data_IF_698763633957
#
_entry.id   IF_698763633957
#
_cell.length_a   1.000
_cell.length_b   1.000
_cell.length_c   1.000
_cell.angle_alpha   90.00
_cell.angle_beta   90.00
_cell.angle_gamma   90.00
#
_symmetry.space_group_name_H-M   'P 1'
#
loop_
_entity.id
_entity.type
_entity.pdbx_description
1 polymer ?
#
# COMPACT_ATOMS: atom_id res chain seq x y z
N UNK A 1 30.29 -9.89 27.84
CA UNK A 1 29.72 -10.90 26.51
C UNK A 1 29.35 -10.07 24.89
N UNK A 2 29.89 -10.02 24.39
CA UNK A 2 29.71 -8.93 23.08
C UNK A 2 28.72 -8.59 22.56
N UNK A 3 28.99 -7.19 22.27
CA UNK A 3 27.87 -6.68 20.85
C UNK A 3 27.93 -6.72 19.63
N UNK A 4 27.04 -7.37 19.33
CA UNK A 4 27.24 -6.93 17.39
C UNK A 4 25.54 -7.36 17.13
N UNK A 5 24.91 -7.05 16.02
CA UNK A 5 25.73 -6.07 15.12
C UNK A 5 23.85 -5.88 14.13
N UNK A 6 24.15 -4.13 14.16
CA UNK A 6 23.85 -3.21 13.09
C UNK A 6 23.30 -3.63 11.96
N UNK A 7 21.79 -3.44 11.82
CA UNK A 7 21.73 -3.98 10.23
C UNK A 7 21.32 -2.25 10.05
N UNK A 8 21.57 -1.39 9.49
CA UNK A 8 21.39 -0.27 8.90
C UNK A 8 20.85 -0.62 7.42
N UNK A 9 19.64 -0.86 7.42
CA UNK A 9 19.16 -1.05 5.91
C UNK A 9 18.50 -0.09 6.32
N UNK A 10 19.52 1.40 5.18
CA UNK A 10 18.70 2.24 4.80
C UNK A 10 18.28 1.88 3.07
N UNK A 11 17.28 1.15 2.94
CA UNK A 11 16.95 0.94 1.84
C UNK A 11 16.03 1.92 1.98
N UNK A 12 16.13 3.08 0.99
CA UNK A 12 14.89 4.17 0.58
C UNK A 12 13.88 3.09 -0.01
N UNK A 13 12.64 2.84 1.00
CA UNK A 13 11.92 1.57 0.38
C UNK A 13 10.97 2.36 -0.47
N UNK A 14 10.82 2.22 -1.95
CA UNK A 14 10.33 2.56 -2.90
C UNK A 14 9.01 2.78 -2.92
N UNK A 15 8.00 3.90 -2.96
CA UNK A 15 6.88 3.91 -2.36
C UNK A 15 6.31 2.85 -3.76
N UNK A 16 5.79 1.57 -3.59
CA UNK A 16 5.11 1.08 -3.82
C UNK A 16 3.59 1.68 -4.04
N UNK A 17 3.14 1.14 -4.83
CA UNK A 17 1.55 2.07 -5.42
C UNK A 17 0.82 0.62 -5.73
N UNK A 18 -0.52 0.80 -5.77
CA UNK A 18 -1.77 -0.06 -6.35
C UNK A 18 -2.81 0.87 -6.54
N UNK A 19 -3.55 0.10 -7.92
CA UNK A 19 -4.83 0.71 -8.13
C UNK A 19 -5.77 -0.28 -7.85
N UNK A 20 -7.17 0.53 -7.38
CA UNK A 20 -8.32 -0.19 -7.00
C UNK A 20 -8.75 -1.32 -8.67
N UNK A 21 -9.06 -2.52 -8.38
CA UNK A 21 -9.54 -3.04 -9.44
C UNK A 21 -11.53 -3.44 -9.41
N UNK A 22 -11.58 -3.23 -7.85
CA UNK A 22 -12.99 -2.90 -7.17
C UNK A 22 -13.35 -1.85 -6.09
N UNK A 23 -14.30 -1.41 -5.78
CA UNK A 23 -14.77 -0.75 -4.99
C UNK A 23 -14.77 -1.28 -3.96
N UNK A 24 -13.57 -0.16 -3.33
CA UNK A 24 -13.14 -0.78 -1.77
C UNK A 24 -13.85 0.49 -0.90
N UNK A 25 -14.34 -0.06 0.09
CA UNK A 25 -14.98 0.74 1.80
C UNK A 25 -14.05 1.35 2.65
N UNK A 26 -13.55 2.15 2.69
CA UNK A 26 -12.35 2.67 3.63
C UNK A 26 -12.88 2.49 5.12
N UNK A 27 -12.24 3.08 6.48
CA UNK A 27 -12.75 2.93 7.32
C UNK A 27 -13.61 4.15 7.90
N UNK A 28 -13.96 4.73 6.90
CA UNK A 28 -15.37 6.04 7.49
C UNK A 28 -16.64 5.40 6.37
N UNK A 29 -16.60 4.01 5.94
CA UNK A 29 -17.56 3.84 5.25
C UNK A 29 -17.85 4.16 3.78
N UNK A 30 -16.68 5.04 3.33
CA UNK A 30 -16.76 5.78 2.00
C UNK A 30 -16.01 4.64 0.71
N UNK A 31 -16.82 4.68 -0.45
CA UNK A 31 -16.80 3.25 -1.70
C UNK A 31 -15.44 4.51 -2.07
N UNK A 32 -14.21 3.67 -2.11
CA UNK A 32 -13.31 4.49 -2.99
C UNK A 32 -12.85 3.11 -4.03
N UNK A 33 -12.43 3.94 -5.41
CA UNK A 33 -12.60 3.11 -6.59
C UNK A 33 -11.49 3.71 -7.98
N UNK A 34 -10.93 3.03 -8.60
CA UNK A 34 -10.00 3.60 -9.23
C UNK A 34 -9.15 4.36 -8.89
N UNK A 35 -8.98 5.02 -7.78
CA UNK A 35 -7.72 5.91 -7.75
C UNK A 35 -6.19 4.51 -7.47
N UNK A 36 -5.17 5.17 -7.51
CA UNK A 36 -3.97 4.88 -7.26
C UNK A 36 -3.71 5.33 -6.52
N UNK A 37 -3.29 4.50 -5.18
CA UNK A 37 -2.85 4.63 -3.67
C UNK A 37 -1.86 4.22 -3.49
N UNK A 38 -1.51 4.44 -2.38
CA UNK A 38 0.21 4.09 -1.98
C UNK A 38 0.08 2.57 -0.87
N UNK A 39 0.59 1.88 -1.18
CA UNK A 39 1.72 0.80 -0.15
C UNK A 39 1.47 1.20 1.28
N UNK A 40 1.86 1.33 2.35
CA UNK A 40 2.40 1.59 3.09
C UNK A 40 2.86 0.09 3.84
N UNK A 41 1.89 -0.85 3.72
CA UNK A 41 2.60 -2.25 4.41
C UNK A 41 1.99 -3.01 3.65
N UNK A 42 3.06 -4.63 3.42
CA UNK A 42 2.24 -5.54 3.18
C UNK A 42 2.08 -6.28 4.34
N UNK A 43 1.17 -7.27 4.29
CA UNK A 43 0.73 -8.37 5.83
C UNK A 43 0.16 -9.33 5.00
N UNK A 44 1.50 -10.28 5.37
CA UNK A 44 1.57 -11.64 5.42
C UNK A 44 1.31 -12.68 6.48
N UNK A 45 0.23 -13.42 7.10
CA UNK A 45 0.24 -13.89 8.09
C UNK A 45 -1.15 -15.20 7.84
N UNK A 46 -0.95 -16.00 8.06
CA UNK A 46 -1.60 -17.82 8.42
C UNK A 46 -2.60 -18.04 7.20
N UNK A 47 -2.03 -17.95 6.25
CA UNK A 47 -2.89 -17.68 4.56
C UNK A 47 -3.74 -16.83 4.04
N UNK A 48 -3.63 -15.18 4.65
CA UNK A 48 -3.70 -14.10 4.66
C UNK A 48 -2.78 -13.12 3.90
N UNK A 49 -2.70 -12.79 2.62
CA UNK A 49 -2.03 -11.86 2.34
C UNK A 49 -2.73 -10.45 1.86
N UNK A 50 -2.28 -9.84 2.63
CA UNK A 50 -3.11 -8.34 2.43
C UNK A 50 -1.94 -7.33 2.07
N UNK A 51 -2.67 -5.65 1.65
CA UNK A 51 -2.11 -4.46 1.95
C UNK A 51 -2.67 -3.84 2.61
N UNK A 52 -2.02 -2.66 3.47
CA UNK A 52 -2.65 -1.43 3.92
C UNK A 52 -2.56 -0.69 3.01
N UNK A 53 -3.24 0.06 2.43
CA UNK A 53 -3.09 1.41 1.37
C UNK A 53 -3.49 2.42 2.45
N UNK A 54 -2.70 3.35 1.65
CA UNK A 54 -2.74 5.40 2.15
C UNK A 54 -3.56 5.92 0.90
N UNK A 55 -4.28 6.57 0.84
CA UNK A 55 -5.35 7.42 0.27
C UNK A 55 -4.86 9.15 0.23
N UNK A 56 -5.03 10.04 -0.78
CA UNK A 56 -4.74 11.15 -0.78
C UNK A 56 -4.78 11.93 0.13
N UNK A 57 -6.07 11.92 1.27
CA UNK A 57 -6.51 12.49 2.01
C UNK A 57 -5.88 12.03 2.93
N UNK A 58 -5.12 10.66 3.22
CA UNK A 58 -4.62 10.21 4.28
C UNK A 58 -5.16 9.17 5.16
N UNK A 59 -6.51 8.69 4.95
CA UNK A 59 -7.35 7.50 5.11
C UNK A 59 -6.70 6.02 4.63
N UNK A 60 -6.89 5.44 5.84
CA UNK A 60 -6.28 3.91 5.46
C UNK A 60 -7.11 2.99 5.35
N UNK A 61 -7.09 1.86 4.26
CA UNK A 61 -7.64 0.29 4.66
C UNK A 61 -7.19 -0.51 3.98
N UNK A 62 -7.61 -1.68 4.42
CA UNK A 62 -6.45 -2.97 4.03
C UNK A 62 -7.25 -3.87 2.40
N UNK A 63 -6.70 -3.86 1.92
CA UNK A 63 -7.02 -5.04 0.56
C UNK A 63 -6.57 -6.37 0.43
N UNK A 64 -7.12 -6.82 0.02
CA UNK A 64 -6.52 -8.17 -1.25
C UNK A 64 -6.02 -8.43 -2.07
N UNK A 65 -4.92 -8.95 -2.31
CA UNK A 65 -4.27 -8.94 -3.23
C UNK A 65 -5.11 -9.07 -5.40
N UNK A 66 -6.30 -9.46 -4.79
CA UNK A 66 -7.41 -9.85 -5.99
C UNK A 66 -8.15 -8.22 -6.15
N UNK A 67 -8.10 -7.49 -5.31
CA UNK A 67 -8.82 -6.24 -5.13
C UNK A 67 -8.24 -5.05 -5.94
N UNK A 68 -6.68 -5.10 -6.08
CA UNK A 68 -5.84 -4.50 -6.69
C UNK A 68 -4.93 -4.87 -7.46
N UNK A 69 -4.07 -3.85 -8.31
CA UNK A 69 -2.88 -4.43 -9.39
C UNK A 69 -1.86 -2.97 -8.85
N UNK A 70 -1.00 -4.29 -8.17
CA UNK A 70 0.25 -3.47 -7.85
C UNK A 70 0.95 -2.81 -9.08
N UNK A 71 1.36 -1.43 -9.06
CA UNK A 71 2.42 -0.58 -10.36
C UNK A 71 3.65 -0.69 -9.69
N UNK A 72 4.29 -0.86 -10.98
CA UNK A 72 5.35 -1.03 -10.91
C UNK A 72 6.39 0.40 -11.27
N UNK A 73 5.26 1.42 -11.51
CA UNK A 73 5.83 2.77 -11.33
C UNK A 73 4.84 3.52 -10.37
N UNK A 74 5.75 5.25 -10.08
CA UNK A 74 4.32 6.11 -9.34
C UNK A 74 3.70 6.37 -10.27
N UNK A 75 2.34 6.24 -9.70
CA UNK A 75 0.99 7.24 -10.98
C UNK A 75 1.44 7.92 -11.35
N UNK A 76 1.76 8.66 -12.76
CA UNK A 76 1.58 9.96 -13.00
C UNK A 76 0.65 10.59 -12.63
N UNK A 77 1.36 11.84 -11.75
CA UNK A 77 0.09 12.87 -11.18
C UNK A 77 -0.06 13.37 -12.80
N UNK A 78 -1.50 13.66 -13.16
CA UNK A 78 -1.85 14.72 -14.20
C UNK A 78 -1.52 15.97 -13.66
N UNK A 79 -0.94 16.60 -14.34
CA UNK A 79 -0.30 18.00 -14.00
C UNK A 79 -1.69 18.62 -14.94
N UNK A 80 -2.37 18.99 -13.77
CA UNK A 80 -3.69 20.22 -14.03
C UNK A 80 -3.01 21.24 -14.59
#
# INVERSE_FOLDING_TARGET
>A
METSATNTATDNPKRKYCRLLEPVRDHEGRIRFTEAVEIIKEIDNLDRHMYLVRFEDGSTTFVFPHEVEVLSLPPLRKAA
#
